data_IF_731194318033
#
_entry.id   IF_731194318033
#
_cell.length_a   1.000
_cell.length_b   1.000
_cell.length_c   1.000
_cell.angle_alpha   90.00
_cell.angle_beta   90.00
_cell.angle_gamma   90.00
#
_symmetry.space_group_name_H-M   'P 1'
#
loop_
_entity.id
_entity.type
_entity.pdbx_description
1 polymer ?
#
# COMPACT_ATOMS: atom_id res chain seq x y z
N UNK A 1 20.90 -20.95 -28.06
CA UNK A 1 21.24 -20.55 -26.59
C UNK A 1 19.91 -19.90 -26.60
N UNK A 2 19.74 -20.61 -24.97
CA UNK A 2 18.57 -20.18 -24.40
C UNK A 2 18.79 -19.17 -23.84
N UNK A 3 18.07 -18.07 -23.65
CA UNK A 3 18.39 -16.58 -22.85
C UNK A 3 16.99 -17.17 -21.88
N UNK A 4 18.21 -17.68 -20.56
CA UNK A 4 17.53 -17.61 -19.02
C UNK A 4 16.97 -15.75 -18.70
N UNK A 5 15.74 -15.75 -19.24
CA UNK A 5 15.07 -14.28 -18.89
C UNK A 5 15.17 -14.51 -16.93
N UNK A 6 15.70 -13.55 -16.37
CA UNK A 6 15.79 -13.78 -14.92
C UNK A 6 14.38 -13.04 -14.99
N UNK A 7 13.51 -14.03 -14.35
CA UNK A 7 12.22 -13.93 -13.81
C UNK A 7 12.29 -12.87 -12.11
N UNK A 8 12.04 -11.04 -12.10
CA UNK A 8 11.95 -11.18 -10.47
C UNK A 8 10.81 -10.85 -10.30
N UNK A 9 10.65 -11.46 -8.85
CA UNK A 9 9.38 -11.47 -8.15
C UNK A 9 9.23 -9.87 -7.52
N UNK A 10 7.92 -9.55 -7.77
CA UNK A 10 7.95 -8.18 -7.32
C UNK A 10 6.72 -8.30 -5.96
N UNK A 11 7.09 -6.85 -5.08
CA UNK A 11 6.27 -6.73 -4.03
C UNK A 11 4.76 -6.66 -4.63
N UNK A 12 3.99 -7.36 -3.68
CA UNK A 12 2.31 -6.30 -3.78
C UNK A 12 2.75 -5.31 -3.76
N UNK A 13 1.87 -4.90 -4.75
CA UNK A 13 1.71 -3.16 -4.66
C UNK A 13 -0.18 -3.11 -5.22
N UNK A 14 -0.67 -1.66 -4.68
CA UNK A 14 -2.20 -1.24 -4.51
C UNK A 14 -2.84 -0.39 -5.54
N UNK A 15 -3.50 -0.17 -6.47
CA UNK A 15 -3.79 0.87 -6.77
C UNK A 15 -4.78 2.48 -6.21
N UNK A 16 -4.90 1.68 -4.90
CA UNK A 16 -5.34 2.47 -3.93
C UNK A 16 -3.98 3.03 -3.09
N UNK A 17 -2.78 3.48 -3.28
CA UNK A 17 -1.83 3.13 -2.65
C UNK A 17 -1.71 4.35 -1.37
N UNK A 18 -2.54 5.18 -1.37
CA UNK A 18 -2.90 6.28 -0.29
C UNK A 18 -3.92 5.45 0.91
N UNK A 19 -4.47 4.37 0.68
CA UNK A 19 -5.20 3.69 1.28
C UNK A 19 -4.33 3.19 2.51
N UNK A 20 -3.49 2.46 2.01
CA UNK A 20 -2.07 1.26 3.03
C UNK A 20 -0.98 2.22 3.11
N UNK A 21 -0.93 3.15 3.99
CA UNK A 21 0.31 4.21 3.76
C UNK A 21 1.77 3.84 4.29
N UNK A 22 1.53 3.01 5.42
CA UNK A 22 2.40 1.83 5.54
C UNK A 22 3.35 1.34 4.80
N UNK A 23 2.90 0.36 3.68
CA UNK A 23 2.73 -0.25 2.59
C UNK A 23 4.03 0.64 1.77
N UNK A 24 3.24 2.06 2.03
CA UNK A 24 4.41 2.74 1.01
C UNK A 24 5.65 3.29 0.79
N UNK A 25 5.39 3.96 2.48
CA UNK A 25 6.56 4.86 3.37
C UNK A 25 6.19 4.71 5.11
N UNK A 26 7.15 4.26 5.46
CA UNK A 26 7.27 4.16 6.76
C UNK A 26 7.27 5.54 7.57
N UNK A 27 7.76 6.50 6.95
CA UNK A 27 7.30 7.98 7.61
C UNK A 27 5.78 8.56 7.56
N UNK A 28 4.92 7.27 7.33
CA UNK A 28 3.28 8.03 7.65
C UNK A 28 2.79 7.05 8.95
N UNK A 29 3.94 6.63 9.73
CA UNK A 29 3.61 6.04 10.67
C UNK A 29 3.21 7.01 11.71
N UNK A 30 2.03 7.08 12.14
CA UNK A 30 1.48 8.29 13.22
C UNK A 30 0.82 9.76 12.69
N UNK A 31 1.33 9.46 11.31
CA UNK A 31 1.19 10.95 10.55
C UNK A 31 0.07 10.92 10.10
N UNK A 32 -1.12 11.64 10.77
CA UNK A 32 -2.61 11.79 9.84
C UNK A 32 -3.99 12.71 11.04
N UNK A 33 -4.29 13.55 10.72
CA UNK A 33 -5.15 14.62 11.63
C UNK A 33 -6.18 13.54 12.45
N UNK A 34 -5.64 12.34 13.23
CA UNK A 34 -6.29 12.29 14.27
C UNK A 34 -5.43 11.62 15.85
N UNK A 35 -6.08 10.84 16.67
CA UNK A 35 -5.18 9.88 17.59
C UNK A 35 -4.73 8.90 16.90
N UNK A 36 -5.55 7.62 16.18
CA UNK A 36 -5.32 6.46 15.98
C UNK A 36 -5.81 6.24 14.67
N UNK A 37 -4.98 5.68 13.54
CA UNK A 37 -5.85 5.32 12.40
C UNK A 37 -5.93 3.49 12.37
N UNK A 38 -6.97 2.75 11.77
CA UNK A 38 -7.02 1.60 11.21
C UNK A 38 -7.06 1.59 10.24
N UNK A 39 -6.68 1.00 9.07
CA UNK A 39 -6.71 0.72 7.57
C UNK A 39 -6.83 -0.42 6.97
N UNK A 40 -7.49 -0.76 6.48
CA UNK A 40 -7.37 -1.88 5.29
C UNK A 40 -7.75 -2.05 4.20
N UNK A 41 -6.83 -2.82 3.37
CA UNK A 41 -7.36 -2.98 2.17
C UNK A 41 -7.65 -4.89 1.77
N UNK A 42 -8.56 -4.55 0.21
CA UNK A 42 -8.95 -5.95 -0.46
C UNK A 42 -8.43 -5.53 -2.01
N UNK A 43 -7.39 -6.38 -2.14
CA UNK A 43 -7.18 -6.30 -4.09
C UNK A 43 -7.48 -7.97 -4.61
N UNK A 44 -8.17 -7.73 -5.42
CA UNK A 44 -7.99 -9.17 -6.54
C UNK A 44 -7.92 -8.57 -7.88
N UNK A 45 -6.44 -9.05 -8.80
CA UNK A 45 -5.81 -8.62 -9.45
C UNK A 45 -5.93 -9.91 -10.41
N UNK A 46 -6.68 -9.98 -11.59
CA UNK A 46 -6.31 -10.39 -12.90
C UNK A 46 -7.31 -11.54 -12.34
N UNK A 47 -8.54 -11.54 -12.31
CA UNK A 47 -9.04 -12.60 -11.93
C UNK A 47 -9.51 -13.37 -12.70
N UNK A 48 -9.66 -13.12 -14.27
CA UNK A 48 -9.71 -14.56 -15.20
C UNK A 48 -8.42 -14.97 -15.82
N UNK A 49 -7.52 -14.81 -15.06
CA UNK A 49 -6.40 -15.72 -15.22
C UNK A 49 -6.17 -16.42 -13.69
N UNK A 50 -6.97 -17.55 -13.38
CA UNK A 50 -6.94 -18.60 -12.66
C UNK A 50 -6.64 -17.77 -11.31
N UNK A 51 -7.42 -17.00 -10.87
CA UNK A 51 -7.10 -15.96 -9.57
C UNK A 51 -5.46 -15.60 -9.59
N UNK A 52 -5.20 -15.07 -10.33
CA UNK A 52 -3.27 -14.72 -10.02
C UNK A 52 -2.92 -14.11 -8.91
N UNK A 53 -3.51 -12.76 -8.69
CA UNK A 53 -2.96 -12.18 -7.01
C UNK A 53 -4.41 -12.01 -6.65
N UNK A 54 -4.03 -12.30 -4.79
CA UNK A 54 -4.93 -11.38 -3.97
C UNK A 54 -4.62 -11.07 -2.99
N UNK A 55 -4.12 -10.18 -2.35
CA UNK A 55 -3.74 -9.19 -1.34
C UNK A 55 -4.40 -8.35 -0.39
N UNK A 56 -4.50 -8.89 0.65
CA UNK A 56 -5.17 -8.19 1.93
C UNK A 56 -4.02 -7.52 2.68
N UNK A 57 -4.68 -6.11 3.29
CA UNK A 57 -3.39 -5.57 4.45
C UNK A 57 -4.33 -5.20 5.14
N UNK A 58 -3.97 -5.27 6.59
CA UNK A 58 -4.24 -4.64 7.65
C UNK A 58 -3.14 -3.50 8.26
N UNK A 59 -3.67 -2.56 8.93
CA UNK A 59 -2.71 -1.59 9.44
C UNK A 59 -3.23 -0.54 10.58
N UNK A 60 -2.33 -0.80 11.76
CA UNK A 60 -2.88 0.32 13.08
C UNK A 60 -1.66 1.19 13.19
N UNK A 61 -1.91 2.43 13.19
CA UNK A 61 -0.60 3.20 14.06
C UNK A 61 -1.87 4.62 14.84
N UNK A 62 -0.85 4.81 14.92
CA UNK A 62 -1.20 6.09 16.40
C UNK A 62 0.22 7.48 16.82
N UNK A 63 -0.24 7.93 17.37
CA UNK A 63 0.84 9.14 17.57
C UNK A 63 1.23 8.31 19.62
N UNK A 64 2.89 9.01 19.77
CA UNK A 64 2.59 8.34 21.06
C UNK A 64 3.15 9.85 21.33
N UNK A 65 3.21 10.37 22.92
CA UNK A 65 4.25 11.32 23.78
C UNK A 65 4.08 12.30 22.93
N UNK A 66 2.60 13.05 22.85
CA UNK A 66 2.24 13.99 22.15
C UNK A 66 2.16 15.37 23.03
N UNK A 67 2.23 14.97 24.87
CA UNK A 67 2.09 16.22 25.55
C UNK A 67 3.65 16.17 26.00
N UNK A 68 4.62 15.64 25.68
CA UNK A 68 5.88 16.38 26.27
C UNK A 68 6.77 16.42 24.68
N UNK A 69 6.63 16.03 23.41
CA UNK A 69 6.95 16.28 22.28
C UNK A 69 7.23 17.72 22.52
N UNK A 70 8.45 18.20 21.52
CA UNK A 70 8.14 19.63 21.21
C UNK A 70 6.93 20.24 20.01
N UNK A 71 6.37 21.50 19.89
CA UNK A 71 5.29 21.86 19.70
C UNK A 71 5.63 21.30 18.23
N UNK A 72 4.38 20.81 17.67
CA UNK A 72 3.95 20.42 16.26
C UNK A 72 5.15 18.97 15.98
N UNK A 73 5.62 18.89 16.84
CA UNK A 73 6.61 17.40 16.53
C UNK A 73 5.50 16.44 16.86
N UNK A 74 5.83 14.82 15.92
CA UNK A 74 4.93 13.72 16.09
C UNK A 74 6.04 12.45 16.59
N UNK A 75 5.85 11.58 17.45
CA UNK A 75 6.17 10.29 16.93
C UNK A 75 5.50 9.38 16.82
N UNK A 76 5.00 8.67 16.14
CA UNK A 76 3.94 7.67 15.90
C UNK A 76 4.71 5.76 15.90
N UNK A 77 4.02 5.17 16.35
CA UNK A 77 3.99 3.60 16.35
C UNK A 77 2.88 3.12 15.14
N UNK A 78 3.48 2.13 14.86
CA UNK A 78 2.28 1.33 13.94
C UNK A 78 2.77 0.06 13.52
N UNK A 79 1.79 -1.17 13.18
CA UNK A 79 1.69 -2.21 12.94
C UNK A 79 0.98 -2.46 11.33
N UNK A 80 1.54 -3.65 10.82
CA UNK A 80 1.28 -4.00 9.60
C UNK A 80 0.78 -4.72 9.72
N UNK A 81 -0.11 -6.01 9.24
CA UNK A 81 0.00 -7.25 8.65
C UNK A 81 -0.68 -7.48 7.24
N UNK A 82 0.16 -7.93 6.09
CA UNK A 82 -0.26 -8.10 4.88
C UNK A 82 -0.68 -9.70 4.48
N UNK A 83 -1.18 -10.22 3.69
CA UNK A 83 -1.31 -11.34 3.11
C UNK A 83 -1.34 -11.58 1.69
N UNK A 84 -0.73 -11.94 0.92
CA UNK A 84 -0.71 -12.17 -0.40
C UNK A 84 -0.33 -13.01 -0.86
N UNK A 85 -1.32 -13.55 -1.79
CA UNK A 85 -1.71 -15.16 -2.26
C UNK A 85 -1.52 -14.76 -4.05
N UNK A 86 -0.87 -16.13 -4.53
CA UNK A 86 -0.81 -16.14 -6.16
C UNK A 86 -0.78 -17.42 -6.44
N UNK A 87 -1.41 -17.84 -8.01
CA UNK A 87 -1.39 -18.81 -8.81
C UNK A 87 -2.33 -20.19 -7.68
N UNK A 88 -3.86 -19.37 -7.56
CA UNK A 88 -4.80 -20.16 -6.94
C UNK A 88 -4.20 -20.71 -5.30
N UNK A 89 -3.57 -19.66 -4.68
CA UNK A 89 -3.31 -20.35 -3.06
C UNK A 89 -1.88 -20.98 -3.30
N UNK A 90 -0.86 -21.48 -4.61
CA UNK A 90 0.21 -21.73 -4.80
C UNK A 90 1.09 -21.15 -3.75
N UNK A 91 1.31 -20.12 -3.90
CA UNK A 91 2.37 -19.13 -3.26
C UNK A 91 1.50 -18.07 -2.21
N UNK A 92 1.99 -17.90 -1.45
CA UNK A 92 1.67 -17.20 0.01
C UNK A 92 2.47 -16.92 0.58
N UNK A 93 2.31 -15.31 0.61
CA UNK A 93 3.21 -14.52 1.41
C UNK A 93 2.86 -13.96 2.70
N UNK A 94 3.09 -13.92 3.98
CA UNK A 94 2.60 -12.95 5.11
C UNK A 94 3.66 -12.39 5.04
N UNK A 95 3.19 -11.26 6.15
CA UNK A 95 4.30 -10.19 6.53
C UNK A 95 3.87 -9.65 7.56
N UNK A 96 4.38 -9.21 8.64
CA UNK A 96 4.04 -8.46 10.02
C UNK A 96 5.07 -7.37 10.24
N UNK A 97 4.86 -6.18 9.90
CA UNK A 97 5.37 -4.99 10.24
C UNK A 97 5.44 -4.33 11.67
N UNK A 98 6.27 -4.13 12.23
CA UNK A 98 6.54 -3.03 13.43
C UNK A 98 7.30 -1.91 12.81
N UNK A 99 6.39 -0.63 12.52
CA UNK A 99 6.83 0.74 11.96
C UNK A 99 6.86 1.76 13.18
N UNK A 100 8.14 3.04 13.20
CA UNK A 100 7.86 4.07 14.01
C UNK A 100 8.58 5.11 13.10
N UNK A 101 7.90 6.45 13.25
CA UNK A 101 8.45 7.51 12.50
C UNK A 101 7.87 8.93 13.64
N UNK A 102 9.17 9.68 13.16
CA UNK A 102 9.46 11.09 13.79
C UNK A 102 9.39 12.11 13.03
N UNK A 103 8.25 12.59 13.12
CA UNK A 103 7.67 14.32 12.55
C UNK A 103 8.44 15.71 12.60
N UNK A 104 9.61 16.13 12.13
CA UNK A 104 10.25 17.42 13.07
C UNK A 104 9.62 18.33 11.90
N UNK A 105 9.07 19.66 13.35
CA UNK A 105 8.20 20.72 12.97
C UNK A 105 9.59 21.59 12.44
N UNK A 106 9.59 22.21 11.46
CA UNK A 106 10.74 23.42 10.77
C UNK A 106 10.98 24.85 11.57
N UNK A 107 9.58 24.84 11.21
CA UNK A 107 9.11 26.02 11.75
C UNK A 107 7.97 26.24 13.20
N UNK A 108 7.53 27.75 13.83
CA UNK A 108 6.75 27.50 14.96
C UNK A 108 5.49 27.14 14.68
N UNK A 109 5.15 27.78 13.39
CA UNK A 109 3.31 27.39 13.04
C UNK A 109 3.45 25.82 13.01
N UNK A 110 4.37 25.01 12.34
CA UNK A 110 4.21 23.01 12.05
C UNK A 110 3.50 23.64 10.33
N UNK A 111 4.21 24.39 9.68
CA UNK A 111 3.64 24.44 8.38
C UNK A 111 4.46 23.73 7.42
N UNK A 112 5.80 23.58 7.65
CA UNK A 112 7.14 22.71 7.14
C UNK A 112 7.37 21.67 8.43
N UNK A 113 7.31 20.36 7.73
CA UNK A 113 7.65 18.89 8.63
C UNK A 113 8.77 18.42 7.82
N UNK A 114 9.61 17.79 8.47
CA UNK A 114 10.04 16.82 7.81
C UNK A 114 10.26 15.41 8.72
N UNK A 115 9.66 14.22 8.12
CA UNK A 115 9.29 12.84 9.16
C UNK A 115 10.34 11.92 8.63
N UNK A 116 10.78 11.08 9.40
CA UNK A 116 11.84 10.01 8.85
C UNK A 116 11.18 8.68 9.74
N UNK A 117 11.03 7.74 8.79
CA UNK A 117 10.21 6.38 9.50
C UNK A 117 11.06 5.25 8.79
N UNK A 118 10.90 4.09 9.84
CA UNK A 118 11.68 3.19 10.02
C UNK A 118 10.74 1.66 10.32
N UNK A 119 10.57 0.51 9.41
CA UNK A 119 9.88 -0.61 9.67
C UNK A 119 10.59 -1.98 9.53
N UNK A 120 10.41 -2.85 11.03
CA UNK A 120 11.37 -4.24 10.83
C UNK A 120 9.93 -5.19 10.29
N UNK A 121 10.18 -6.20 9.58
CA UNK A 121 9.37 -7.06 8.83
C UNK A 121 9.44 -8.49 8.77
N UNK A 122 9.21 -8.98 9.74
CA UNK A 122 9.04 -10.70 9.69
C UNK A 122 8.23 -11.11 8.24
N UNK A 123 8.89 -11.54 7.28
CA UNK A 123 8.32 -12.54 6.13
C UNK A 123 8.49 -13.83 6.44
N UNK A 124 7.11 -13.96 6.28
CA UNK A 124 6.78 -15.91 5.83
C UNK A 124 6.34 -15.82 4.48
N UNK A 125 6.93 -17.08 3.68
CA UNK A 125 6.71 -17.22 2.95
C UNK A 125 6.27 -18.94 2.76
N UNK A 126 5.21 -19.23 2.06
CA UNK A 126 4.73 -20.47 1.62
C UNK A 126 4.87 -21.54 0.38
N UNK A 127 5.51 -22.13 -0.44
CA UNK A 127 4.51 -22.60 -1.58
C UNK A 127 4.22 -24.20 -1.58
N UNK A 128 2.75 -24.37 -1.55
CA UNK A 128 2.38 -25.14 -1.54
C UNK A 128 2.00 -25.93 -3.03
N UNK A 129 3.10 -26.72 -3.34
CA UNK A 129 3.44 -27.77 -4.53
C UNK A 129 2.29 -28.50 -4.80
N UNK A 130 1.65 -29.36 -4.20
CA UNK A 130 0.57 -29.96 -4.34
C UNK A 130 -0.42 -29.39 -4.57
N UNK A 131 -0.36 -28.10 -5.08
CA UNK A 131 -1.42 -27.27 -5.16
C UNK A 131 -1.13 -26.86 -7.26
N UNK A 132 -0.14 -27.39 -7.34
CA UNK A 132 0.98 -26.82 -8.61
C UNK A 132 0.36 -27.98 -9.89
N UNK A 133 0.35 -27.60 -10.87
CA UNK A 133 -0.45 -28.78 -11.67
C UNK A 133 1.11 -28.67 -12.81
N UNK A 134 1.67 -30.04 -12.74
CA UNK A 134 2.55 -30.69 -13.19
C UNK A 134 2.90 -30.96 -14.93
N UNK A 135 3.69 -31.11 -15.76
CA UNK A 135 3.35 -31.32 -17.39
C UNK A 135 3.53 -33.21 -17.22
N UNK A 136 3.72 -33.66 -16.56
CA UNK A 136 3.81 -35.07 -16.64
C UNK A 136 1.68 -35.73 -15.98
N UNK A 137 1.06 -34.67 -15.34
CA UNK A 137 -0.35 -34.87 -15.29
C UNK A 137 -1.34 -34.24 -16.70
N UNK A 138 -0.70 -33.83 -17.44
CA UNK A 138 -1.51 -33.38 -18.83
C UNK A 138 -1.84 -34.31 -19.69
N UNK A 139 -2.93 -34.64 -20.10
CA UNK A 139 -3.62 -35.40 -20.76
C UNK A 139 -4.27 -35.06 -21.63
N UNK A 140 -4.89 -35.65 -23.00
CA UNK A 140 -5.62 -35.15 -24.05
C UNK A 140 -7.03 -34.56 -23.72
N UNK A 141 -7.41 -35.07 -22.24
CA UNK A 141 -8.54 -34.74 -21.31
C UNK A 141 -8.25 -34.15 -20.31
N UNK A 142 -6.92 -33.21 -20.36
CA UNK A 142 -6.50 -32.07 -19.19
C UNK A 142 -5.59 -32.97 -18.30
N UNK A 143 -5.73 -32.09 -17.03
CA UNK A 143 -5.10 -32.19 -15.79
C UNK A 143 -5.33 -33.51 -15.15
N UNK A 144 -4.58 -34.63 -14.80
CA UNK A 144 -5.09 -35.89 -14.23
C UNK A 144 -4.90 -35.53 -12.38
N UNK A 145 -4.62 -34.81 -11.74
CA UNK A 145 -3.87 -34.72 -10.44
C UNK A 145 -3.26 -35.84 -10.36
N UNK A 146 -2.20 -36.04 -10.80
CA UNK A 146 -1.46 -37.73 -10.52
C UNK A 146 -0.23 -36.77 -11.28
N UNK A 147 0.94 -36.87 -10.11
CA UNK A 147 2.31 -36.30 -10.86
C UNK A 147 3.04 -37.57 -10.31
N UNK A 148 4.19 -38.17 -11.43
CA UNK A 148 5.39 -38.70 -10.23
C UNK A 148 6.15 -38.14 -9.99
N UNK A 149 6.17 -36.77 -10.03
CA UNK A 149 7.00 -35.99 -9.13
C UNK A 149 7.00 -36.00 -7.44
N UNK A 150 7.95 -36.76 -6.58
CA UNK A 150 7.92 -37.22 -5.31
C UNK A 150 8.39 -35.16 -4.40
N UNK A 151 7.46 -35.30 -4.08
CA UNK A 151 7.48 -33.69 -2.94
C UNK A 151 7.24 -34.31 -1.73
N UNK A 152 8.25 -33.97 -0.44
CA UNK A 152 7.91 -33.96 0.78
C UNK A 152 6.35 -33.49 1.25
N UNK A 153 6.46 -34.11 2.12
CA UNK A 153 5.09 -34.08 2.85
C UNK A 153 4.47 -32.67 3.24
N UNK A 154 5.60 -31.59 3.52
CA UNK A 154 5.66 -30.24 3.88
C UNK A 154 5.50 -29.45 2.88
N UNK A 155 5.11 -28.18 2.79
CA UNK A 155 4.68 -27.47 2.32
C UNK A 155 6.36 -26.79 2.62
N UNK A 156 7.66 -25.87 0.98
CA UNK A 156 8.42 -25.48 1.44
C UNK A 156 8.20 -24.07 1.53
N UNK A 157 8.44 -23.55 2.87
CA UNK A 157 8.62 -22.08 3.34
C UNK A 157 10.30 -21.82 3.85
N UNK A 158 9.58 -20.34 3.67
CA UNK A 158 10.95 -19.60 4.21
C UNK A 158 10.16 -18.34 4.83
N UNK A 159 11.54 -18.18 5.68
CA UNK A 159 11.06 -16.71 6.76
C UNK A 159 12.42 -16.27 7.12
N UNK A 160 12.21 -14.63 6.81
CA UNK A 160 13.38 -13.99 6.64
C UNK A 160 12.91 -12.65 7.32
N UNK A 161 14.09 -11.60 7.97
CA UNK A 161 13.44 -10.53 8.73
C UNK A 161 13.98 -9.15 7.57
N UNK A 162 13.39 -8.56 7.40
CA UNK A 162 13.37 -7.36 6.69
C UNK A 162 13.22 -5.72 7.07
N UNK A 163 14.15 -4.91 6.55
CA UNK A 163 14.28 -3.54 7.37
C UNK A 163 13.76 -2.47 6.01
N UNK A 164 12.81 -1.89 6.14
CA UNK A 164 12.29 -0.59 5.42
C UNK A 164 12.41 1.25 6.26
N UNK A 165 12.97 1.57 5.27
CA UNK A 165 12.97 3.19 5.80
C UNK A 165 12.31 3.99 4.85
N UNK A 166 11.77 5.17 5.30
CA UNK A 166 11.62 6.11 4.35
C UNK A 166 11.81 7.39 4.92
N UNK A 167 11.37 8.70 4.08
CA UNK A 167 11.16 10.35 4.66
C UNK A 167 10.37 10.64 4.50
N UNK A 168 9.55 11.94 4.44
CA UNK A 168 8.86 12.83 3.72
C UNK A 168 8.91 14.06 4.19
N UNK A 169 8.89 14.76 2.96
CA UNK A 169 8.45 16.47 3.27
C UNK A 169 6.99 17.10 3.41
N UNK A 170 6.38 17.31 4.36
CA UNK A 170 4.87 18.06 4.11
C UNK A 170 4.87 19.70 4.11
N UNK A 171 4.51 20.26 4.02
CA UNK A 171 4.16 21.65 3.47
C UNK A 171 2.41 21.61 3.77
N UNK A 172 2.19 22.32 4.74
CA UNK A 172 0.93 23.25 4.66
C UNK A 172 0.63 24.81 4.85
N UNK A 173 -0.15 25.16 4.01
CA UNK A 173 -0.43 27.23 3.84
C UNK A 173 -1.71 27.29 4.57
N UNK A 174 -1.48 28.35 4.95
CA UNK A 174 -2.59 29.39 5.23
C UNK A 174 -3.91 29.17 5.26
N UNK A 175 -3.83 28.92 3.61
CA UNK A 175 -5.31 28.78 3.08
C UNK A 175 -5.62 27.10 2.93
N UNK A 176 -4.97 26.26 3.77
CA UNK A 176 -5.67 24.79 4.40
C UNK A 176 -4.74 24.20 3.16
N UNK A 177 -4.25 24.57 2.05
CA UNK A 177 -3.51 23.92 1.28
C UNK A 177 -2.07 22.99 1.32
N UNK A 178 -2.36 21.72 1.22
CA UNK A 178 -1.22 20.82 1.55
C UNK A 178 -0.30 19.88 0.81
N UNK A 179 0.67 20.47 0.78
CA UNK A 179 1.64 19.64 -0.19
C UNK A 179 2.62 18.49 0.53
N UNK A 180 2.95 17.35 -0.48
CA UNK A 180 4.12 16.48 0.73
C UNK A 180 5.15 15.52 -1.00
N UNK A 181 5.86 15.32 -0.34
CA UNK A 181 6.99 14.41 -1.23
C UNK A 181 7.55 13.74 -0.36
N UNK A 182 7.90 12.59 -1.04
CA UNK A 182 8.24 11.19 -0.01
C UNK A 182 9.42 10.07 -0.97
N UNK A 183 9.62 9.59 -0.10
CA UNK A 183 10.81 9.02 -0.63
C UNK A 183 11.06 7.27 0.22
N UNK A 184 10.97 6.23 -0.12
CA UNK A 184 11.34 5.20 0.83
C UNK A 184 11.81 4.11 0.11
N UNK A 185 13.03 3.30 0.59
CA UNK A 185 13.32 2.42 0.35
C UNK A 185 13.38 1.32 1.66
N UNK A 186 12.48 0.23 0.34
CA UNK A 186 12.40 -1.96 0.97
C UNK A 186 13.44 -2.21 1.02
N UNK A 187 13.40 -3.84 1.59
CA UNK A 187 14.62 -4.75 1.43
C UNK A 187 15.54 -4.21 1.40
N UNK A 188 15.92 -2.79 2.75
CA UNK A 188 17.78 -2.37 2.94
C UNK A 188 18.50 -3.16 2.89
N UNK A 189 17.76 -4.51 3.80
CA UNK A 189 18.98 -5.49 4.33
C UNK A 189 19.24 -6.64 2.63
N UNK A 190 18.38 -6.49 1.77
CA UNK A 190 18.24 -7.62 1.15
C UNK A 190 18.49 -9.11 1.59
N UNK A 191 17.49 -9.56 2.09
CA UNK A 191 16.55 -10.70 2.64
C UNK A 191 17.83 -11.79 1.71
N UNK A 192 18.00 -12.90 2.04
CA UNK A 192 18.17 -13.82 1.20
C UNK A 192 16.79 -14.32 0.97
N UNK A 193 15.92 -15.38 -0.35
CA UNK A 193 14.82 -15.55 -0.40
C UNK A 193 14.61 -16.75 -1.54
N UNK A 194 15.09 -17.95 -0.86
CA UNK A 194 15.12 -19.00 -1.31
C UNK A 194 14.45 -20.42 -0.84
N UNK A 195 13.54 -21.13 -1.85
CA UNK A 195 13.61 -22.28 -0.76
C UNK A 195 14.08 -23.51 -1.19
N UNK A 196 15.22 -23.23 -2.24
CA UNK A 196 15.84 -24.75 -2.54
C UNK A 196 17.60 -24.63 -2.12
N UNK A 197 17.56 -23.64 -0.86
CA UNK A 197 19.00 -23.25 -0.47
C UNK A 197 19.72 -22.25 -1.46
N UNK A 198 19.69 -22.20 -2.64
CA UNK A 198 20.23 -21.30 -3.47
C UNK A 198 19.92 -19.65 -2.76
N UNK A 199 21.71 -19.15 -3.24
CA UNK A 199 21.40 -17.52 -2.96
C UNK A 199 20.60 -16.64 -3.25
N UNK A 200 19.53 -16.24 -3.52
CA UNK A 200 18.54 -15.43 -3.67
C UNK A 200 18.29 -14.38 -2.91
N UNK A 201 19.14 -13.12 -3.69
CA UNK A 201 18.85 -11.93 -2.37
C UNK A 201 17.49 -11.41 -3.23
N UNK A 202 16.92 -10.66 -2.79
CA UNK A 202 15.68 -9.84 -2.93
C UNK A 202 15.76 -8.45 -2.85
N UNK A 203 15.47 -8.07 -3.87
CA UNK A 203 15.43 -6.49 -4.74
C UNK A 203 15.29 -5.99 -3.98
N UNK A 204 16.32 -4.74 -3.42
CA UNK A 204 15.41 -3.31 -2.87
C UNK A 204 14.35 -2.99 -4.06
N UNK A 205 13.21 -2.12 -2.98
CA UNK A 205 12.31 -1.28 -3.73
C UNK A 205 12.59 -0.37 -3.36
N UNK A 206 12.51 1.00 -4.42
CA UNK A 206 12.93 2.01 -4.20
C UNK A 206 11.45 2.69 -5.04
N UNK A 207 10.72 3.80 -4.05
CA UNK A 207 9.45 4.24 -4.17
C UNK A 207 9.66 5.94 -3.98
N UNK A 208 9.42 6.83 -4.62
CA UNK A 208 9.01 8.60 -4.44
C UNK A 208 7.65 8.58 -4.79
N UNK A 209 7.02 9.37 -4.23
CA UNK A 209 5.32 9.77 -3.97
C UNK A 209 5.47 11.11 -3.74
N UNK A 210 3.97 11.65 -3.75
CA UNK A 210 3.92 12.70 -3.34
C UNK A 210 2.29 13.04 -3.77
N UNK A 211 1.90 14.21 -3.35
CA UNK A 211 0.36 14.75 -4.03
C UNK A 211 0.25 16.10 -3.07
N UNK A 212 -0.89 16.88 -3.52
CA UNK A 212 -1.64 18.03 -2.59
C UNK A 212 -3.10 17.55 -2.63
N UNK A 213 -3.26 18.69 -1.63
CA UNK A 213 -4.62 18.62 -1.16
C UNK A 213 -4.86 19.92 -1.81
N UNK A 214 -5.86 20.50 -2.27
CA UNK A 214 -6.05 22.06 -2.47
C UNK A 214 -7.82 22.20 -2.50
N UNK A 215 -8.25 23.00 -1.06
CA UNK A 215 -9.69 22.96 -0.83
C UNK A 215 -10.41 24.03 -2.50
N UNK A 216 -11.52 23.64 -2.86
CA UNK A 216 -12.16 24.49 -3.83
C UNK A 216 -13.54 25.42 -2.92
N UNK A 217 -13.49 26.26 -2.38
CA UNK A 217 -14.15 26.96 -1.69
C UNK A 217 -14.88 26.06 -0.98
N UNK A 218 -15.80 26.19 -0.21
CA UNK A 218 -16.59 25.72 1.64
C UNK A 218 -16.54 24.29 0.98
N UNK A 219 -16.88 23.42 0.27
CA UNK A 219 -17.68 22.42 0.08
C UNK A 219 -16.61 21.37 -0.95
N UNK A 220 -15.65 21.43 -1.37
CA UNK A 220 -15.05 20.66 -2.25
C UNK A 220 -13.83 20.72 -1.64
N UNK A 221 -12.82 19.62 -2.58
CA UNK A 221 -11.29 19.59 -2.75
C UNK A 221 -10.99 18.84 -3.59
N UNK A 222 -9.99 18.90 -4.17
CA UNK A 222 -8.95 17.90 -4.87
C UNK A 222 -8.09 17.88 -4.00
N UNK A 223 -7.96 16.02 -4.36
CA UNK A 223 -6.60 15.39 -4.11
C UNK A 223 -6.08 14.85 -5.22
N UNK A 224 -4.60 15.54 -5.53
CA UNK A 224 -3.90 14.89 -6.71
C UNK A 224 -2.70 14.08 -6.17
N UNK A 225 -1.96 13.17 -6.30
CA UNK A 225 -1.49 12.68 -6.02
C UNK A 225 -0.65 11.74 -7.31
N UNK A 226 1.02 10.96 -6.59
CA UNK A 226 1.60 10.35 -7.78
C UNK A 226 2.69 9.54 -7.13
N UNK A 227 2.64 8.41 -7.42
CA UNK A 227 3.52 7.39 -7.25
C UNK A 227 4.63 6.93 -7.78
N UNK A 228 5.69 6.52 -8.12
CA UNK A 228 6.72 6.07 -8.64
C UNK A 228 7.71 4.98 -8.03
N UNK A 229 7.58 3.57 -8.67
CA UNK A 229 8.63 2.47 -7.95
C UNK A 229 9.19 1.67 -8.91
N UNK A 230 10.15 1.44 -8.62
CA UNK A 230 11.28 0.68 -9.12
C UNK A 230 11.39 -0.76 -8.34
N UNK A 231 11.91 -1.98 -8.96
CA UNK A 231 12.11 -2.96 -7.72
C UNK A 231 12.70 -3.77 -8.85
N UNK A 232 13.71 -4.17 -9.42
CA UNK A 232 14.81 -4.64 -9.93
C UNK A 232 14.50 -4.23 -11.66
N UNK A 233 14.12 -4.88 -12.74
CA UNK A 233 13.64 -4.67 -13.90
C UNK A 233 12.45 -4.26 -13.80
N UNK A 234 11.59 -4.13 -12.93
CA UNK A 234 10.26 -3.40 -12.62
C UNK A 234 9.96 -2.14 -12.03
N UNK A 235 9.13 -1.67 -12.97
CA UNK A 235 8.72 -0.09 -12.77
C UNK A 235 7.46 0.05 -12.44
N UNK A 236 6.95 1.00 -12.10
CA UNK A 236 5.50 1.35 -11.75
C UNK A 236 5.36 2.90 -11.81
N UNK A 237 4.32 3.63 -12.22
CA UNK A 237 4.40 5.29 -12.27
C UNK A 237 3.00 4.84 -12.04
N UNK A 238 2.13 5.35 -10.66
CA UNK A 238 0.36 5.78 -11.17
C UNK A 238 0.73 7.38 -11.01
N UNK A 239 -0.39 8.46 -11.58
CA UNK A 239 -0.69 9.52 -11.57
C UNK A 239 -2.28 9.75 -11.69
N UNK A 240 -2.65 10.52 -10.33
CA UNK A 240 -4.15 10.56 -10.73
C UNK A 240 -4.61 11.74 -9.64
N UNK A 241 -5.92 11.97 -9.18
CA UNK A 241 -7.01 12.66 -8.64
C UNK A 241 -8.48 12.37 -8.20
N UNK A 242 -8.51 12.75 -7.08
CA UNK A 242 -9.73 12.75 -7.04
C UNK A 242 -10.61 14.14 -5.92
N UNK A 243 -11.90 14.05 -6.41
CA UNK A 243 -11.99 15.76 -6.11
C UNK A 243 -13.48 14.98 -5.12
N UNK A 244 -13.30 15.69 -3.32
CA UNK A 244 -13.99 15.41 -2.31
C UNK A 244 -15.46 16.65 -2.54
N UNK A 245 -16.31 15.79 -2.34
CA UNK A 245 -17.42 16.80 -2.03
C UNK A 245 -17.96 16.76 -0.73
N UNK A 246 -18.17 17.88 -0.37
CA UNK A 246 -18.87 17.68 1.55
C UNK A 246 -20.34 18.01 1.25
N UNK A 247 -21.13 16.91 1.46
CA UNK A 247 -22.45 16.66 0.78
C UNK A 247 -23.24 16.84 2.33
N UNK A 248 -22.69 17.14 3.63
CA UNK A 248 -23.56 17.56 4.82
C UNK A 248 -22.82 19.01 4.98
N UNK A 249 -23.49 19.91 5.57
CA UNK A 249 -23.02 21.55 5.87
C UNK A 249 -22.90 21.24 7.36
N UNK A 250 -22.95 20.16 8.06
CA UNK A 250 -22.87 20.05 9.76
C UNK A 250 -21.40 20.08 9.57
N UNK A 251 -20.77 20.34 10.59
CA UNK A 251 -19.39 20.56 10.97
C UNK A 251 -19.75 18.81 11.83
N UNK A 252 -20.05 18.79 12.52
CA UNK A 252 -20.08 17.50 13.63
C UNK A 252 -19.81 16.16 12.81
N UNK A 253 -20.69 16.03 11.89
CA UNK A 253 -20.53 14.65 11.16
C UNK A 253 -20.39 14.68 9.90
N UNK A 254 -19.12 15.35 9.01
CA UNK A 254 -19.04 15.15 7.67
C UNK A 254 -19.39 13.89 6.88
N UNK A 255 -20.37 14.05 5.71
CA UNK A 255 -20.51 13.11 5.08
C UNK A 255 -19.35 13.55 3.68
N UNK A 256 -18.85 12.87 2.82
CA UNK A 256 -17.79 12.92 2.19
C UNK A 256 -17.92 12.13 0.73
N UNK A 257 -18.24 12.75 -0.38
CA UNK A 257 -18.10 11.87 -1.33
C UNK A 257 -16.75 12.12 -2.10
N UNK A 258 -15.98 11.02 -2.58
CA UNK A 258 -15.01 11.25 -3.62
C UNK A 258 -15.18 10.43 -4.47
N UNK A 259 -14.72 11.16 -5.81
CA UNK A 259 -15.03 10.93 -7.28
C UNK A 259 -13.59 11.24 -7.95
N UNK A 260 -12.91 10.30 -8.50
CA UNK A 260 -11.55 10.67 -9.30
C UNK A 260 -11.11 9.47 -10.15
N UNK A 261 -9.85 9.18 -10.54
CA UNK A 261 -9.29 8.10 -10.38
C UNK A 261 -7.69 8.24 -10.99
N UNK A 262 -7.31 7.11 -11.04
CA UNK A 262 -5.98 7.34 -11.45
C UNK A 262 -5.38 6.14 -12.73
N UNK A 263 -4.06 6.30 -13.35
CA UNK A 263 -4.15 6.45 -14.99
C UNK A 263 -2.27 5.59 -14.32
N UNK A 264 -2.17 4.27 -14.23
CA UNK A 264 -1.08 3.68 -14.33
C UNK A 264 -0.49 3.38 -15.78
N UNK A 265 0.35 4.34 -15.72
CA UNK A 265 1.37 4.43 -16.94
C UNK A 265 1.62 2.75 -17.82
N UNK A 266 1.11 2.93 -19.09
CA UNK A 266 1.29 2.11 -20.08
C UNK A 266 0.88 0.82 -19.47
N UNK A 267 -0.34 0.38 -18.34
CA UNK A 267 -0.87 -0.31 -17.95
C UNK A 267 -2.61 -0.48 -17.66
N UNK A 268 -3.18 0.46 -16.93
CA UNK A 268 -4.60 0.50 -16.50
C UNK A 268 -4.89 2.09 -16.06
N UNK A 269 -6.05 2.23 -16.65
CA UNK A 269 -7.29 3.64 -16.28
C UNK A 269 -7.68 2.42 -14.70
N UNK A 270 -7.75 3.81 -13.64
CA UNK A 270 -8.88 3.14 -12.43
C UNK A 270 -9.71 4.21 -11.76
N UNK A 271 -10.89 4.30 -12.25
CA UNK A 271 -11.45 4.74 -11.89
C UNK A 271 -11.79 4.38 -9.97
N UNK A 272 -12.19 5.65 -9.39
CA UNK A 272 -11.94 5.47 -8.01
C UNK A 272 -13.50 6.41 -7.45
N UNK A 273 -13.94 5.77 -6.50
CA UNK A 273 -15.01 6.22 -5.75
C UNK A 273 -15.08 6.04 -4.07
N UNK A 274 -14.84 7.30 -3.50
CA UNK A 274 -15.18 6.96 -1.85
C UNK A 274 -16.03 7.57 -1.01
N UNK A 275 -16.53 7.14 0.37
CA UNK A 275 -17.59 7.40 0.98
C UNK A 275 -16.79 7.58 2.62
N UNK A 276 -16.97 9.26 2.98
CA UNK A 276 -16.87 9.03 4.08
C UNK A 276 -17.44 9.63 5.20
N UNK A 277 -17.67 9.07 6.44
CA UNK A 277 -19.21 9.17 7.45
C UNK A 277 -18.82 8.75 8.65
N UNK A 278 -18.31 9.99 9.71
CA UNK A 278 -17.86 9.79 10.91
C UNK A 278 -16.52 9.17 11.40
N UNK A 279 -15.73 9.25 10.44
CA UNK A 279 -14.33 9.14 10.61
C UNK A 279 -13.95 7.83 9.63
N UNK A 280 -15.05 7.28 9.15
CA UNK A 280 -14.98 5.72 8.35
C UNK A 280 -14.94 6.40 6.78
N UNK A 281 -13.91 6.11 6.41
CA UNK A 281 -14.27 5.87 4.44
C UNK A 281 -13.27 5.03 4.21
N UNK A 282 -14.82 4.62 3.09
CA UNK A 282 -14.74 3.14 2.02
C UNK A 282 -14.56 3.62 0.84
N UNK A 283 -13.48 2.82 0.22
CA UNK A 283 -13.17 3.17 -0.91
C UNK A 283 -13.08 1.69 -1.68
N UNK A 284 -13.99 2.60 -2.92
CA UNK A 284 -13.83 1.10 -4.53
C UNK A 284 -13.01 1.67 -5.70
N UNK A 285 -12.17 0.84 -6.16
CA UNK A 285 -11.66 1.30 -7.67
C UNK A 285 -11.65 -0.19 -7.97
N UNK A 286 -11.55 0.15 -9.28
CA UNK A 286 -11.56 -1.18 -10.15
C UNK A 286 -10.62 -1.24 -11.81
N UNK A 287 -9.44 -1.23 -12.05
CA UNK A 287 -8.51 -1.59 -12.80
C UNK A 287 -9.30 -1.99 -14.30
N UNK A 288 -9.28 -1.10 -15.12
CA UNK A 288 -8.89 -1.12 -16.58
C UNK A 288 -7.80 -1.09 -17.27
N UNK A 289 -7.73 -2.45 -17.68
CA UNK A 289 -6.24 -2.47 -18.50
C UNK A 289 -6.82 -2.42 -19.89
N UNK A 290 -5.58 -1.26 -20.04
CA UNK A 290 -5.25 -0.91 -21.29
C UNK A 290 -3.75 -1.22 -22.22
N UNK A 291 -2.96 -2.46 -21.47
CA UNK A 291 -1.34 -3.00 -21.61
C UNK A 291 -1.86 -3.86 -22.99
N UNK A 292 -0.86 -4.82 -23.32
CA UNK A 292 -1.34 -6.06 -23.78
C UNK A 292 -1.78 -7.08 -23.51
N UNK A 293 -1.81 -7.13 -22.00
CA UNK A 293 -2.84 -7.90 -21.05
C UNK A 293 -4.05 -7.61 -21.34
N UNK A 294 -4.61 -6.88 -21.97
CA UNK A 294 -5.84 -6.67 -22.22
C UNK A 294 -7.35 -7.94 -22.85
N UNK A 295 -5.95 -8.61 -23.47
CA UNK A 295 -7.01 -9.19 -24.16
C UNK A 295 -6.80 -10.97 -23.53
N UNK A 296 -6.19 -11.19 -22.53
CA UNK A 296 -5.86 -11.93 -21.61
C UNK A 296 -6.97 -11.73 -20.59
N UNK A 297 -6.72 -10.53 -20.07
CA UNK A 297 -7.78 -10.34 -18.95
C UNK A 297 -8.91 -9.67 -19.06
N UNK A 298 -9.35 -9.37 -20.64
CA UNK A 298 -10.60 -9.51 -21.11
C UNK A 298 -11.21 -7.74 -20.60
N UNK A 299 -10.04 -7.23 -20.55
CA UNK A 299 -9.86 -6.00 -19.68
C UNK A 299 -10.16 -5.62 -17.86
N UNK A 300 -10.36 -6.96 -17.78
CA UNK A 300 -10.29 -7.09 -16.41
C UNK A 300 -8.97 -7.07 -15.57
N UNK A 301 -8.55 -5.58 -15.51
CA UNK A 301 -7.43 -5.50 -14.41
C UNK A 301 -7.43 -6.24 -12.95
N UNK A 302 -8.46 -5.35 -12.03
CA UNK A 302 -8.54 -5.88 -10.69
C UNK A 302 -9.70 -5.16 -9.80
N UNK A 303 -9.95 -5.45 -8.81
CA UNK A 303 -11.23 -5.01 -8.12
C UNK A 303 -10.31 -4.64 -6.82
N UNK A 304 -10.64 -3.35 -5.92
CA UNK A 304 -10.02 -2.97 -4.91
C UNK A 304 -10.75 -2.62 -3.72
N UNK A 305 -10.79 -2.81 -2.73
CA UNK A 305 -11.88 -2.43 -1.82
C UNK A 305 -10.88 -1.88 -0.23
N UNK A 306 -11.10 -0.68 0.27
CA UNK A 306 -10.64 0.07 0.97
C UNK A 306 -11.60 0.17 2.41
N UNK A 307 -10.92 0.38 3.65
CA UNK A 307 -11.41 0.84 4.53
C UNK A 307 -10.39 1.82 5.16
N UNK A 308 -11.09 3.04 5.93
CA UNK A 308 -9.65 3.94 6.67
C UNK A 308 -10.48 4.31 7.45
N UNK A 309 -10.27 4.17 8.82
CA UNK A 309 -10.91 4.64 10.40
C UNK A 309 -9.95 5.55 10.99
N UNK A 310 -10.25 6.78 11.39
CA UNK A 310 -9.31 7.98 11.95
C UNK A 310 -10.39 8.29 13.21
N UNK A 311 -10.04 7.71 14.16
CA UNK A 311 -10.16 8.09 15.72
C UNK A 311 -9.62 9.05 16.28
N UNK A 312 -10.29 10.39 17.26
CA UNK A 312 -9.83 11.28 18.17
C UNK A 312 -10.36 10.91 19.30
N UNK A 313 -9.47 10.79 20.28
CA UNK A 313 -9.73 10.41 21.41
C UNK A 313 -10.16 12.28 22.03
N UNK A 314 -11.16 12.33 23.23
CA UNK A 314 -11.66 13.73 23.46
C UNK A 314 -10.58 14.09 25.00
N UNK A 315 -9.44 14.40 24.25
CA UNK A 315 -8.46 15.09 25.22
C UNK A 315 -8.50 16.42 24.72
N UNK A 316 -8.93 17.08 25.80
CA UNK A 316 -8.82 18.39 26.10
C UNK A 316 -7.63 19.36 25.62
N UNK A 317 -6.80 18.94 25.62
CA UNK A 317 -5.44 19.15 25.67
C UNK A 317 -4.76 19.21 24.43
N UNK A 318 -5.50 18.33 23.18
CA UNK A 318 -4.53 17.58 22.02
C UNK A 318 -4.25 19.24 21.54
N UNK A 319 -3.47 19.06 21.07
CA UNK A 319 -2.67 19.57 19.90
C UNK A 319 -3.32 19.42 18.48
N UNK A 320 -3.09 20.65 17.26
CA UNK A 320 -3.71 20.02 16.08
C UNK A 320 -2.87 20.10 15.64
N UNK A 321 -2.64 18.39 15.04
CA UNK A 321 -1.38 18.37 14.01
C UNK A 321 -2.02 18.40 12.67
N UNK A 322 -1.04 19.45 12.15
CA UNK A 322 -0.84 19.66 10.53
C UNK A 322 -0.61 18.31 10.10
N UNK A 323 -1.69 17.57 9.27
CA UNK A 323 -1.11 16.45 8.44
C UNK A 323 -1.83 16.95 6.96
N UNK A 324 -0.96 16.70 5.87
CA UNK A 324 -1.76 16.51 4.78
C UNK A 324 -2.50 15.29 4.80
N UNK A 325 -3.69 15.74 3.83
CA UNK A 325 -5.47 15.12 3.72
C UNK A 325 -4.73 13.79 2.71
N UNK A 326 -4.75 12.66 2.50
CA UNK A 326 -4.84 11.93 1.66
C UNK A 326 -6.02 11.21 0.99
#
# INVERSE_FOLDING_TARGET
MLQTTSLYAQDPHFSQFFVSPLTLNPAYTGKFNGTYRFSGNYRKQWPTINNAFTTSTASYDFSILNNTLPVNDTWGLGVLAINDQSGNKILNNSFYSVSTAYSKALDEDGKHQITIGFQGTFASKKLDIRRADFEDELTSLGFTGVTSEIFGNNPFSINYFDFNTGVMYALSTDGENSFYLGGSVYHVNRPSESFLGGNYLLNSRATVHGGAFVPIGQYKAIHASFIHQKQAAAKETLLGATMSFNMNYEEVNPLELYVGGWYRLGDALIPYMGLEINGFRFGFSYDINTSSLKQATIYKGGTEFSIIYVGKFKDPFKKKINCPKY
#
